data_IF_705241973308
#
_entry.id   IF_705241973308
#
_cell.length_a   1.000
_cell.length_b   1.000
_cell.length_c   1.000
_cell.angle_alpha   90.00
_cell.angle_beta   90.00
_cell.angle_gamma   90.00
#
_symmetry.space_group_name_H-M   'P 1'
#
loop_
_entity.id
_entity.type
_entity.pdbx_description
1 polymer ?
#
# COMPACT_ATOMS: atom_id res chain seq x y z
N UNK A 1 -10.97 16.86 -6.92
CA UNK A 1 -10.64 16.41 -5.90
C UNK A 1 -10.05 14.56 -5.58
N UNK A 2 -9.05 15.63 -4.75
CA UNK A 2 -7.88 14.28 -5.11
C UNK A 2 -8.45 13.89 -3.60
N UNK A 3 -8.92 12.47 -3.76
CA UNK A 3 -9.27 11.66 -3.32
C UNK A 3 -8.04 10.69 -2.05
N UNK A 4 -7.29 11.44 -1.61
CA UNK A 4 -6.22 10.56 -0.70
C UNK A 4 -6.86 9.41 0.14
N UNK A 5 -6.04 8.48 -0.50
CA UNK A 5 -6.31 7.12 -0.14
C UNK A 5 -5.62 7.32 1.56
N UNK A 6 -6.54 7.31 2.56
CA UNK A 6 -6.40 7.42 3.98
C UNK A 6 -6.29 6.08 4.58
N UNK A 7 -4.61 5.69 3.79
CA UNK A 7 -4.33 4.12 5.01
C UNK A 7 -4.34 5.18 6.66
N UNK A 8 -5.07 4.39 6.90
CA UNK A 8 -5.09 5.19 8.53
C UNK A 8 -3.75 3.74 9.20
N UNK A 9 -3.12 4.80 10.09
CA UNK A 9 -1.70 4.25 10.58
C UNK A 9 -2.19 3.29 11.63
N UNK A 10 -3.43 2.54 12.16
CA UNK A 10 -3.30 1.82 12.66
C UNK A 10 -3.48 0.72 12.01
N UNK A 11 -3.68 0.67 10.75
CA UNK A 11 -3.57 -0.62 9.86
C UNK A 11 -2.67 -0.86 9.31
N UNK A 12 -1.50 0.26 9.09
CA UNK A 12 0.05 0.03 9.06
C UNK A 12 0.88 -0.81 10.03
N UNK A 13 0.46 -0.31 11.38
CA UNK A 13 0.87 -0.85 12.37
C UNK A 13 0.75 -1.98 12.68
N UNK A 14 -0.33 -2.95 12.22
CA UNK A 14 -0.53 -4.30 11.54
C UNK A 14 0.24 -5.37 11.07
N UNK A 15 1.09 -4.73 10.26
CA UNK A 15 2.04 -5.06 9.16
C UNK A 15 3.52 -5.72 9.83
N UNK A 16 3.81 -7.11 10.41
CA UNK A 16 4.82 -7.55 11.21
C UNK A 16 6.68 -6.99 10.08
N UNK A 17 7.28 -7.15 11.07
CA UNK A 17 8.40 -7.03 9.86
C UNK A 17 8.73 -8.01 9.10
N UNK A 18 9.24 -7.49 7.75
CA UNK A 18 9.23 -8.26 6.67
C UNK A 18 8.23 -8.94 6.15
N UNK A 19 6.82 -8.37 6.28
CA UNK A 19 5.46 -8.30 5.66
C UNK A 19 5.20 -7.43 4.49
N UNK A 20 4.57 -7.81 3.28
CA UNK A 20 3.76 -6.77 2.35
C UNK A 20 2.17 -6.92 2.58
N UNK A 21 1.54 -5.94 2.27
CA UNK A 21 0.45 -6.08 2.34
C UNK A 21 0.18 -5.38 1.00
N UNK A 22 -0.49 -5.80 -0.11
CA UNK A 22 -1.45 -5.36 -0.89
C UNK A 22 -3.20 -4.56 -1.36
N UNK A 23 -3.10 -4.15 -1.64
CA UNK A 23 -4.40 -3.73 -1.49
C UNK A 23 -4.56 -2.57 -3.42
N UNK A 24 -5.37 -3.18 -3.88
CA UNK A 24 -5.77 -3.20 -5.42
C UNK A 24 -7.34 -2.17 -5.05
N UNK A 25 -7.07 -0.90 -5.66
CA UNK A 25 -8.11 0.05 -6.26
C UNK A 25 -8.22 -0.26 -7.75
N UNK A 26 -9.53 -0.99 -7.99
CA UNK A 26 -10.38 -1.43 -9.02
C UNK A 26 -10.47 -0.04 -9.68
N UNK A 27 -11.08 1.36 -8.94
CA UNK A 27 -11.49 2.67 -9.60
C UNK A 27 -10.57 3.21 -10.71
N UNK A 28 -9.25 3.08 -9.79
CA UNK A 28 -7.97 3.81 -10.35
C UNK A 28 -7.18 2.97 -11.43
N UNK A 29 -6.99 1.44 -11.11
CA UNK A 29 -6.28 0.57 -11.78
C UNK A 29 -5.06 0.19 -11.27
N UNK A 30 -5.36 0.58 -9.83
CA UNK A 30 -3.86 0.70 -9.03
C UNK A 30 -3.79 -0.15 -7.93
N UNK A 31 -2.17 -0.94 -8.06
CA UNK A 31 -2.05 -1.87 -7.06
C UNK A 31 -0.76 -0.76 -5.84
N UNK A 32 -1.62 -0.66 -5.13
CA UNK A 32 -0.99 -0.25 -4.06
C UNK A 32 0.00 -1.53 -2.40
N UNK A 33 1.19 -1.40 -2.74
CA UNK A 33 2.03 -2.49 -1.90
C UNK A 33 2.81 -1.87 -1.04
N UNK A 34 2.57 -2.00 0.08
CA UNK A 34 2.71 -1.69 1.45
C UNK A 34 3.89 -3.42 2.69
N UNK A 35 5.20 -2.47 1.99
CA UNK A 35 6.18 -3.31 3.52
C UNK A 35 6.57 -3.06 3.95
N UNK A 36 6.57 -3.89 5.29
CA UNK A 36 7.00 -3.59 6.37
C UNK A 36 8.62 -3.89 6.19
N UNK A 37 9.99 -3.46 5.27
CA UNK A 37 11.07 -3.80 5.80
C UNK A 37 12.00 -3.61 6.92
N UNK A 38 12.29 -4.72 7.41
CA UNK A 38 12.87 -4.30 9.25
C UNK A 38 12.33 -3.21 9.95
N UNK A 39 11.07 -3.25 10.07
CA UNK A 39 10.70 -2.11 10.43
C UNK A 39 10.53 -0.88 10.26
N UNK A 40 10.72 -0.47 8.83
CA UNK A 40 10.26 0.28 8.37
C UNK A 40 9.57 0.15 7.09
N UNK A 41 8.58 0.78 7.25
CA UNK A 41 7.30 1.25 6.35
C UNK A 41 7.74 1.57 5.00
N UNK A 42 7.22 1.42 3.77
CA UNK A 42 7.82 1.47 1.97
C UNK A 42 6.52 1.40 1.58
N UNK A 43 6.18 2.30 1.33
CA UNK A 43 4.57 2.22 0.15
C UNK A 43 5.10 2.35 -1.56
N UNK A 44 4.71 1.33 -2.14
CA UNK A 44 5.22 1.48 -3.63
C UNK A 44 3.15 1.59 -4.13
N UNK A 45 3.50 1.94 -5.78
CA UNK A 45 2.31 2.26 -6.38
C UNK A 45 2.41 1.82 -7.51
N UNK A 46 1.37 1.27 -8.47
CA UNK A 46 2.31 0.89 -10.11
C UNK A 46 0.55 1.14 -10.39
N UNK A 47 0.52 1.18 -11.55
CA UNK A 47 -0.59 1.10 -12.55
C UNK A 47 -0.79 -0.30 -12.67
N UNK A 48 -1.88 -0.84 -13.07
CA UNK A 48 -2.28 -2.51 -13.54
C UNK A 48 -1.49 -2.68 -15.06
N UNK A 49 -1.75 -1.65 -15.78
CA UNK A 49 -1.19 -1.63 -17.11
C UNK A 49 0.12 -1.53 -16.91
N UNK A 50 0.90 -1.11 -16.38
CA UNK A 50 2.47 -1.10 -16.36
C UNK A 50 2.82 -2.43 -15.55
N UNK A 51 2.23 -3.38 -14.98
CA UNK A 51 2.86 -4.55 -14.14
C UNK A 51 2.92 -5.35 -15.43
#
# INVERSE_FOLDING_TARGET
MDNEIEIRADELKKIKPNECGLVYDEKRGMVIAVCNKNGEIRIMKKRVEEL
#
